data_IF_409587135184
#
_entry.id   IF_409587135184
#
_cell.length_a   1.000
_cell.length_b   1.000
_cell.length_c   1.000
_cell.angle_alpha   90.00
_cell.angle_beta   90.00
_cell.angle_gamma   90.00
#
_symmetry.space_group_name_H-M   'P 1'
#
loop_
_entity.id
_entity.type
_entity.pdbx_description
1 polymer ?
#
# COMPACT_ATOMS: atom_id res chain seq x y z
N UNK A 1 -34.01 -21.26 -12.92
CA UNK A 1 -35.08 -22.29 -12.50
C UNK A 1 -34.96 -22.11 -10.66
N UNK A 2 -36.14 -22.13 -9.82
CA UNK A 2 -36.33 -22.04 -8.55
C UNK A 2 -36.40 -23.54 -8.23
N UNK A 3 -34.83 -24.45 -7.45
CA UNK A 3 -34.76 -25.27 -7.70
C UNK A 3 -35.52 -25.54 -5.92
N UNK A 4 -35.62 -24.61 -5.23
CA UNK A 4 -36.14 -24.15 -3.51
C UNK A 4 -37.77 -24.85 -4.02
N UNK A 5 -38.23 -25.16 -5.20
CA UNK A 5 -39.66 -25.50 -4.97
C UNK A 5 -39.88 -27.21 -4.83
N UNK A 6 -38.23 -27.89 -5.27
CA UNK A 6 -38.63 -29.53 -5.07
C UNK A 6 -38.06 -30.23 -3.78
N UNK A 7 -37.21 -29.14 -3.01
CA UNK A 7 -36.71 -29.75 -1.30
C UNK A 7 -37.39 -30.46 -0.93
N UNK A 8 -39.00 -30.21 -0.63
CA UNK A 8 -39.71 -31.03 0.66
C UNK A 8 -40.56 -31.98 -0.59
N UNK A 9 -39.71 -32.23 -1.83
CA UNK A 9 -40.50 -33.13 -2.11
C UNK A 9 -38.90 -34.42 -2.23
N UNK A 10 -37.96 -33.53 -2.06
CA UNK A 10 -36.73 -34.51 -1.98
C UNK A 10 -36.57 -35.18 0.09
N UNK A 11 -36.74 -33.98 0.63
CA UNK A 11 -36.79 -34.58 1.95
C UNK A 11 -37.93 -35.77 2.21
N UNK A 12 -39.10 -35.76 1.41
CA UNK A 12 -40.01 -36.65 1.79
C UNK A 12 -39.43 -38.04 1.37
N UNK A 13 -38.97 -37.77 0.00
CA UNK A 13 -38.17 -39.10 -0.01
C UNK A 13 -36.88 -39.41 0.86
N UNK A 14 -36.40 -38.91 0.96
CA UNK A 14 -34.87 -39.16 2.41
C UNK A 14 -35.73 -39.78 3.37
N UNK A 15 -36.61 -39.09 3.99
CA UNK A 15 -36.89 -39.55 5.18
C UNK A 15 -37.75 -41.01 5.10
N UNK A 16 -38.09 -41.71 4.25
CA UNK A 16 -38.02 -42.68 3.57
C UNK A 16 -37.21 -43.69 3.55
N UNK A 17 -36.22 -43.15 3.81
CA UNK A 17 -34.60 -43.92 2.86
C UNK A 17 -33.30 -44.20 4.26
N UNK A 18 -34.04 -42.71 4.89
CA UNK A 18 -32.73 -43.56 5.67
C UNK A 18 -33.62 -42.39 6.95
N UNK A 19 -34.71 -42.64 8.09
CA UNK A 19 -35.63 -42.36 8.86
C UNK A 19 -34.87 -41.96 10.14
N UNK A 20 -33.39 -42.31 10.35
CA UNK A 20 -32.64 -41.70 11.56
C UNK A 20 -31.48 -40.51 10.79
N UNK A 21 -31.78 -40.09 9.91
CA UNK A 21 -30.40 -38.88 10.11
C UNK A 21 -31.84 -37.87 9.23
N UNK A 22 -31.62 -36.34 9.93
CA UNK A 22 -32.05 -35.74 9.84
C UNK A 22 -31.49 -34.91 8.16
N UNK A 23 -32.38 -34.34 7.54
CA UNK A 23 -32.53 -33.70 6.22
C UNK A 23 -31.68 -32.33 6.55
N UNK A 24 -30.61 -32.11 5.97
CA UNK A 24 -29.55 -30.93 6.14
C UNK A 24 -29.19 -30.47 4.49
N UNK A 25 -29.65 -29.69 4.12
CA UNK A 25 -29.45 -28.69 2.82
C UNK A 25 -28.57 -27.56 2.59
N UNK A 26 -28.14 -27.28 2.01
CA UNK A 26 -27.52 -25.87 1.95
C UNK A 26 -27.32 -25.51 0.35
N UNK A 27 -27.28 -24.72 0.29
CA UNK A 27 -27.53 -23.91 -1.59
C UNK A 27 -26.02 -23.82 -2.00
N UNK A 28 -25.64 -24.78 -2.44
CA UNK A 28 -24.36 -24.33 -2.97
C UNK A 28 -23.91 -22.82 -3.16
N UNK A 29 -24.65 -21.87 -4.19
CA UNK A 29 -25.17 -20.70 -4.09
C UNK A 29 -24.85 -19.97 -3.34
N UNK A 30 -25.51 -20.08 -1.46
CA UNK A 30 -25.68 -19.51 -0.26
C UNK A 30 -24.16 -20.02 0.39
N UNK A 31 -23.42 -20.90 -0.17
CA UNK A 31 -22.19 -21.50 0.63
C UNK A 31 -21.00 -20.53 0.09
N UNK A 32 -21.39 -20.24 -1.43
CA UNK A 32 -20.42 -19.86 -2.46
C UNK A 32 -19.82 -17.87 -2.30
N UNK A 33 -21.44 -18.02 -2.30
CA UNK A 33 -21.33 -16.32 -1.50
C UNK A 33 -21.17 -15.88 -0.10
N UNK A 34 -21.32 -17.00 0.89
CA UNK A 34 -20.87 -16.47 2.41
C UNK A 34 -18.98 -16.64 1.89
N UNK A 35 -18.43 -17.79 1.61
CA UNK A 35 -17.44 -17.33 1.32
C UNK A 35 -16.62 -16.67 0.44
N UNK A 36 -17.33 -16.12 -0.78
CA UNK A 36 -16.88 -14.86 -1.54
C UNK A 36 -17.06 -13.71 -0.61
N UNK A 37 -17.88 -13.47 0.57
CA UNK A 37 -17.88 -12.14 1.46
C UNK A 37 -16.71 -12.09 2.42
N UNK A 38 -16.58 -13.45 2.67
CA UNK A 38 -15.19 -13.33 3.46
C UNK A 38 -14.12 -13.13 2.79
N UNK A 39 -13.61 -13.32 1.76
CA UNK A 39 -12.68 -12.95 1.15
C UNK A 39 -12.73 -11.65 0.79
N UNK A 40 -13.78 -11.03 0.30
CA UNK A 40 -14.17 -9.93 -0.36
C UNK A 40 -13.71 -9.04 0.97
N UNK A 41 -14.63 -9.21 2.15
CA UNK A 41 -14.40 -8.34 3.13
C UNK A 41 -12.55 -8.42 4.01
N UNK A 42 -11.86 -9.67 3.59
CA UNK A 42 -10.34 -9.32 4.12
C UNK A 42 -9.58 -8.82 2.99
N UNK A 43 -9.97 -8.55 1.43
CA UNK A 43 -9.91 -7.85 0.41
C UNK A 43 -9.30 -6.82 0.82
N UNK A 44 -10.95 -6.04 1.47
CA UNK A 44 -11.23 -4.62 1.82
C UNK A 44 -9.67 -4.50 3.00
N UNK A 45 -10.31 -4.80 4.32
CA UNK A 45 -9.36 -4.84 5.49
C UNK A 45 -7.91 -4.78 4.66
N UNK A 46 -7.41 -5.19 3.65
CA UNK A 46 -5.61 -5.12 3.20
C UNK A 46 -6.17 -3.70 2.63
N UNK A 47 -6.47 -3.31 1.89
CA UNK A 47 -6.49 -2.15 0.97
C UNK A 47 -6.98 -1.12 2.19
N UNK A 48 -7.40 -1.15 3.42
CA UNK A 48 -7.69 -0.29 3.85
C UNK A 48 -5.95 0.41 5.28
N UNK A 49 -5.90 -0.98 5.58
CA UNK A 49 -4.77 -0.66 5.93
C UNK A 49 -3.30 -0.90 5.16
N UNK A 50 -3.25 -0.99 3.67
CA UNK A 50 -1.79 -0.98 3.00
C UNK A 50 -2.75 1.01 2.61
N UNK A 51 -3.48 1.65 2.59
CA UNK A 51 -3.90 3.06 2.41
C UNK A 51 -2.76 3.61 3.46
N UNK A 52 -3.76 3.00 5.03
CA UNK A 52 -3.24 3.46 5.99
C UNK A 52 -1.74 3.13 5.96
N UNK A 53 -1.29 2.77 6.04
CA UNK A 53 0.70 2.06 6.12
C UNK A 53 0.78 3.18 5.42
N UNK A 54 0.88 3.94 3.69
CA UNK A 54 1.50 4.61 3.10
C UNK A 54 1.14 6.21 3.67
N UNK A 55 0.13 6.44 4.26
CA UNK A 55 0.10 7.67 4.60
C UNK A 55 1.12 8.11 5.75
N UNK A 56 1.11 6.75 6.22
CA UNK A 56 1.88 6.69 7.54
C UNK A 56 3.28 6.90 7.25
N UNK A 57 3.65 5.90 6.37
CA UNK A 57 4.96 6.23 5.64
C UNK A 57 5.18 7.91 4.59
N UNK A 58 4.07 8.15 3.99
CA UNK A 58 4.33 9.94 3.89
C UNK A 58 4.59 10.63 4.82
N UNK A 59 4.16 10.48 6.38
CA UNK A 59 4.20 11.24 7.33
C UNK A 59 5.73 11.23 7.90
N UNK A 60 5.90 10.02 7.73
CA UNK A 60 7.18 9.72 8.36
C UNK A 60 8.66 10.13 7.02
N UNK A 61 8.26 10.31 6.14
CA UNK A 61 9.57 10.65 4.88
C UNK A 61 9.23 12.09 5.01
N UNK A 62 8.13 12.80 5.13
CA UNK A 62 7.91 14.09 5.36
C UNK A 62 9.04 14.43 6.81
N UNK A 63 8.45 14.39 7.73
CA UNK A 63 9.26 14.08 9.04
C UNK A 63 11.02 14.57 9.12
N UNK A 64 11.41 12.81 8.39
CA UNK A 64 12.34 13.11 7.79
C UNK A 64 13.23 14.39 6.73
N UNK A 65 12.45 14.25 5.67
CA UNK A 65 12.57 15.54 5.02
C UNK A 65 12.74 17.12 6.15
N UNK A 66 11.89 17.30 6.55
CA UNK A 66 11.87 18.77 7.44
C UNK A 66 13.24 18.49 8.48
N UNK A 67 13.62 17.17 8.93
CA UNK A 67 14.71 17.48 9.91
C UNK A 67 16.01 17.45 9.01
N UNK A 68 16.23 16.89 7.91
CA UNK A 68 17.30 16.55 7.18
C UNK A 68 17.04 18.67 6.53
N UNK A 69 16.07 19.12 6.05
CA UNK A 69 16.09 20.48 5.93
C UNK A 69 16.81 21.49 7.05
N UNK A 70 16.55 21.39 7.93
CA UNK A 70 16.90 22.23 9.10
C UNK A 70 18.33 21.88 9.89
N UNK A 71 18.40 20.18 9.08
CA UNK A 71 19.98 20.17 9.90
C UNK A 71 21.00 21.14 8.61
N UNK A 72 20.34 21.13 7.93
CA UNK A 72 21.38 21.97 6.58
C UNK A 72 20.75 23.38 5.95
N UNK A 73 20.16 23.54 7.49
CA UNK A 73 19.47 25.32 7.11
C UNK A 73 20.92 26.12 6.74
N UNK A 74 22.10 26.11 8.12
CA UNK A 74 23.27 26.74 7.36
C UNK A 74 24.01 26.55 6.03
N UNK A 75 23.86 25.82 5.25
CA UNK A 75 24.66 25.70 3.63
C UNK A 75 23.52 26.11 2.80
N UNK A 76 22.22 25.52 3.09
CA UNK A 76 21.31 25.91 2.11
C UNK A 76 21.10 27.80 1.98
N UNK A 77 21.24 28.41 3.22
CA UNK A 77 21.42 29.83 3.33
C UNK A 77 22.20 30.50 2.77
N UNK A 78 23.99 29.90 3.12
CA UNK A 78 24.92 30.31 2.33
C UNK A 78 24.81 30.28 0.68
N UNK A 79 24.49 29.23 0.06
CA UNK A 79 24.31 28.83 -0.94
C UNK A 79 23.25 29.59 -1.43
N UNK A 80 22.39 30.29 -1.47
CA UNK A 80 21.13 31.36 -1.26
C UNK A 80 21.53 32.59 -1.59
N UNK A 81 22.47 32.96 -0.52
CA UNK A 81 22.39 34.43 -0.24
C UNK A 81 24.12 34.43 -1.69
N UNK A 82 24.65 33.33 -2.28
CA UNK A 82 25.50 33.11 -3.41
C UNK A 82 24.80 33.31 -4.57
N UNK A 83 23.54 32.90 -4.21
CA UNK A 83 22.42 32.85 -5.45
C UNK A 83 22.25 31.92 -5.96
N UNK A 84 22.29 30.90 -5.30
CA UNK A 84 21.60 29.52 -5.93
C UNK A 84 20.47 29.56 -6.23
N UNK A 85 19.59 28.95 -7.15
CA UNK A 85 18.56 28.92 -6.93
C UNK A 85 17.63 27.96 -6.60
N UNK A 86 16.55 27.94 -5.75
CA UNK A 86 15.25 27.47 -5.35
C UNK A 86 15.22 25.99 -5.86
N UNK A 87 15.37 25.94 -7.00
CA UNK A 87 15.21 24.58 -7.88
C UNK A 87 16.51 23.83 -7.94
N UNK A 88 17.57 24.31 -7.69
CA UNK A 88 18.85 23.58 -6.99
C UNK A 88 19.01 22.89 -5.97
N UNK A 89 18.10 23.56 -5.04
CA UNK A 89 18.29 23.27 -3.42
C UNK A 89 17.60 22.22 -3.46
N UNK A 90 16.33 22.23 -4.30
CA UNK A 90 14.95 21.02 -4.22
C UNK A 90 15.70 19.84 -5.12
N UNK A 91 16.19 20.02 -5.97
CA UNK A 91 17.13 18.82 -6.71
C UNK A 91 18.43 18.33 -5.89
N UNK A 92 18.80 18.97 -4.88
CA UNK A 92 20.06 18.26 -3.64
C UNK A 92 19.08 17.80 -2.94
N UNK A 93 18.31 18.29 -2.58
CA UNK A 93 17.55 17.49 -1.21
C UNK A 93 17.12 16.33 -1.52
N UNK A 94 16.11 16.62 -2.59
CA UNK A 94 15.68 15.19 -3.38
C UNK A 94 16.12 14.03 -4.02
N UNK A 95 17.26 14.59 -4.06
CA UNK A 95 18.27 13.18 -4.71
C UNK A 95 18.78 12.23 -3.77
N UNK A 96 18.95 12.61 -2.56
CA UNK A 96 19.33 12.20 -1.42
C UNK A 96 18.60 11.10 -0.90
N UNK A 97 17.20 11.34 -1.00
CA UNK A 97 15.88 10.33 -0.69
C UNK A 97 15.46 9.62 -1.93
N UNK A 98 15.44 10.16 -3.12
CA UNK A 98 15.54 9.31 -3.79
C UNK A 98 16.05 8.01 -4.22
N UNK A 99 17.52 8.16 -3.75
CA UNK A 99 18.30 7.02 -3.49
C UNK A 99 18.19 6.12 -2.49
N UNK A 100 17.70 6.91 -1.18
CA UNK A 100 17.27 5.67 -0.60
C UNK A 100 16.20 5.39 -0.72
N UNK A 101 15.02 5.79 -1.18
CA UNK A 101 13.55 5.06 -1.97
C UNK A 101 13.92 3.75 -2.59
N UNK A 102 14.81 4.35 -3.29
CA UNK A 102 15.20 3.41 -4.86
C UNK A 102 15.67 2.27 -4.07
N UNK A 103 16.99 1.86 -2.98
CA UNK A 103 17.74 1.07 -2.15
C UNK A 103 16.69 0.05 -1.76
N UNK A 104 15.49 1.31 -0.68
CA UNK A 104 14.31 0.80 -0.05
C UNK A 104 13.49 -0.28 -1.02
N UNK A 105 13.27 0.19 -2.53
CA UNK A 105 12.30 -0.66 -3.13
C UNK A 105 13.56 -2.40 -3.92
N UNK A 106 14.52 -1.78 -3.97
CA UNK A 106 14.98 -2.96 -4.54
C UNK A 106 15.29 -4.21 -3.62
N UNK A 107 15.58 -3.50 -1.91
CA UNK A 107 15.37 -4.76 -1.14
C UNK A 107 13.80 -5.17 -1.11
N UNK A 108 12.70 -3.98 -1.07
CA UNK A 108 11.71 -4.92 -0.91
C UNK A 108 10.26 -5.56 -1.67
N UNK A 109 10.89 -5.26 -3.28
CA UNK A 109 10.36 -5.98 -4.24
C UNK A 109 10.93 -7.56 -3.96
N UNK A 110 11.97 -7.60 -4.12
CA UNK A 110 12.27 -9.21 -3.93
C UNK A 110 11.45 -9.89 -2.85
N UNK A 111 11.46 -9.33 -1.84
CA UNK A 111 10.98 -9.70 -0.50
C UNK A 111 9.43 -9.78 -0.64
N UNK A 112 8.63 -8.90 -1.14
CA UNK A 112 7.38 -9.09 -1.19
C UNK A 112 7.36 -9.77 -2.36
N UNK A 113 7.88 -10.59 -3.49
CA UNK A 113 7.68 -11.53 -4.42
C UNK A 113 7.56 -12.81 -3.74
N UNK A 114 8.91 -12.95 -2.91
CA UNK A 114 9.02 -14.47 -2.17
C UNK A 114 7.74 -14.56 -0.88
N UNK A 115 7.20 -13.61 -0.42
CA UNK A 115 6.28 -13.64 0.88
C UNK A 115 5.28 -13.88 -0.17
N UNK A 116 4.72 -13.59 -1.19
CA UNK A 116 3.71 -13.80 -1.80
C UNK A 116 3.65 -14.56 -2.77
N UNK A 117 4.30 -15.32 -3.48
CA UNK A 117 4.87 -16.70 -3.65
C UNK A 117 4.74 -18.26 -3.16
N UNK A 118 5.09 -17.71 -2.03
CA UNK A 118 4.99 -18.87 -0.54
C UNK A 118 3.36 -18.89 0.26
N UNK A 119 2.84 -17.74 -0.16
CA UNK A 119 1.40 -17.26 0.47
C UNK A 119 0.62 -18.15 -0.33
N UNK A 120 0.54 -17.82 -2.09
CA UNK A 120 0.03 -18.61 -3.10
C UNK A 120 0.38 -19.88 -3.13
N UNK A 121 1.46 -20.89 -2.53
CA UNK A 121 1.37 -22.02 -2.77
C UNK A 121 0.48 -22.83 -1.72
N UNK A 122 -0.28 -21.57 -0.89
CA UNK A 122 -1.41 -22.61 -0.04
C UNK A 122 -2.49 -22.62 -0.92
N UNK A 123 -3.21 -22.33 -1.79
CA UNK A 123 -4.17 -21.83 -2.85
C UNK A 123 -4.26 -23.42 -4.08
N UNK A 124 -5.14 -24.24 -4.34
CA UNK A 124 -5.44 -25.04 -5.67
C UNK A 124 -4.95 -24.33 -6.68
N UNK A 125 -5.45 -23.24 -6.86
CA UNK A 125 -5.75 -22.20 -8.04
C UNK A 125 -4.90 -21.24 -7.97
N UNK A 126 -3.25 -21.34 -8.88
CA UNK A 126 -2.76 -20.23 -8.28
C UNK A 126 -2.44 -19.51 -9.30
N UNK A 127 -2.98 -17.92 -8.81
CA UNK A 127 -2.84 -17.01 -10.16
C UNK A 127 -1.16 -16.26 -10.10
N UNK A 128 -0.49 -16.48 -11.38
CA UNK A 128 0.63 -16.46 -10.98
C UNK A 128 1.05 -14.82 -11.05
N UNK A 129 1.63 -14.00 -10.36
CA UNK A 129 1.77 -12.78 -9.88
C UNK A 129 2.70 -12.03 -11.20
N UNK A 130 2.03 -11.40 -11.88
CA UNK A 130 2.99 -10.95 -12.83
C UNK A 130 3.49 -9.85 -12.46
N UNK A 131 4.96 -9.39 -13.08
CA UNK A 131 5.48 -8.84 -12.43
C UNK A 131 5.41 -7.31 -13.02
N UNK A 132 4.93 -7.41 -13.42
CA UNK A 132 3.77 -5.91 -13.54
C UNK A 132 3.36 -5.00 -12.52
N UNK A 133 3.00 -5.86 -11.76
CA UNK A 133 2.14 -5.42 -10.74
C UNK A 133 3.54 -4.54 -9.26
N UNK A 134 4.45 -5.24 -9.26
CA UNK A 134 5.46 -4.73 -8.50
C UNK A 134 5.81 -3.45 -9.07
N UNK A 135 5.95 -3.92 -10.78
CA UNK A 135 6.54 -2.37 -11.29
C UNK A 135 5.24 -1.16 -11.15
N UNK A 136 4.46 -1.82 -10.81
CA UNK A 136 2.88 -0.47 -11.09
C UNK A 136 3.48 0.04 -9.44
N UNK A 137 3.04 -0.67 -8.36
CA UNK A 137 3.39 -0.32 -7.01
C UNK A 137 4.73 0.01 -6.62
N UNK A 138 6.02 -0.27 -7.47
CA UNK A 138 7.14 0.71 -7.03
C UNK A 138 6.91 1.75 -8.05
N UNK A 139 6.58 1.69 -8.85
CA UNK A 139 6.38 3.77 -9.42
C UNK A 139 5.11 4.28 -8.93
N UNK A 140 4.25 3.31 -8.14
CA UNK A 140 3.43 4.46 -7.57
C UNK A 140 3.75 4.98 -6.11
N UNK A 141 4.49 4.70 -5.39
CA UNK A 141 5.35 4.64 -4.02
C UNK A 141 6.41 5.35 -4.52
N UNK A 142 7.22 5.35 -5.57
CA UNK A 142 8.50 6.35 -6.08
C UNK A 142 7.57 7.72 -6.32
N UNK A 143 6.62 7.78 -6.66
CA UNK A 143 5.35 8.65 -7.47
C UNK A 143 5.33 9.47 -5.98
N UNK A 144 4.61 8.43 -4.88
CA UNK A 144 4.16 9.26 -3.59
C UNK A 144 5.10 9.97 -3.05
N UNK A 145 5.96 9.16 -2.94
CA UNK A 145 7.41 9.61 -2.71
C UNK A 145 8.57 11.17 -2.68
N UNK A 146 8.32 11.12 -4.08
CA UNK A 146 8.57 11.99 -4.69
C UNK A 146 7.72 13.31 -4.68
N UNK A 147 6.68 12.85 -4.94
CA UNK A 147 5.51 14.31 -4.23
C UNK A 147 5.85 14.88 -2.94
N UNK A 148 5.81 14.25 -2.00
CA UNK A 148 5.78 13.99 -0.48
C UNK A 148 7.11 14.94 -0.39
N UNK A 149 8.56 14.79 -0.85
CA UNK A 149 9.58 15.08 -0.93
C UNK A 149 9.86 16.48 -1.51
N UNK A 150 9.09 16.71 -2.60
CA UNK A 150 9.18 17.94 -3.51
C UNK A 150 8.44 18.91 -2.95
N UNK A 151 7.35 18.99 -2.34
CA UNK A 151 6.63 19.82 -1.80
C UNK A 151 7.58 20.05 -0.58
N UNK A 152 7.89 19.27 0.46
CA UNK A 152 9.03 19.78 1.61
C UNK A 152 9.85 20.37 0.90
N UNK A 153 10.82 20.70 0.18
CA UNK A 153 12.15 20.92 -0.36
C UNK A 153 11.52 22.38 -1.19
N UNK A 154 10.79 22.17 -1.29
CA UNK A 154 9.94 23.47 -1.84
C UNK A 154 9.42 24.64 -0.72
N UNK A 155 9.00 24.39 -0.06
CA UNK A 155 8.66 24.93 1.55
C UNK A 155 10.42 25.29 1.98
N UNK A 156 10.89 24.40 2.19
CA UNK A 156 11.95 24.71 3.00
C UNK A 156 12.68 25.25 1.77
N UNK A 157 12.99 25.59 0.63
CA UNK A 157 13.63 26.32 -0.21
C UNK A 157 13.70 28.06 -0.46
N UNK A 158 11.82 27.98 -0.05
CA UNK A 158 11.41 29.29 -0.33
C UNK A 158 10.88 30.22 1.03
N UNK A 159 11.05 28.98 1.95
CA UNK A 159 11.45 29.70 3.54
C UNK A 159 12.81 30.86 3.94
N UNK A 160 12.05 32.42 4.48
CA UNK A 160 13.02 33.13 4.30
C UNK A 160 14.39 32.77 5.12
N UNK A 161 15.44 33.31 5.07
CA UNK A 161 16.63 32.80 6.15
C UNK A 161 16.86 33.97 6.75
N UNK A 162 16.26 35.24 6.86
CA UNK A 162 16.30 36.23 7.95
C UNK A 162 15.65 35.77 9.18
N UNK A 163 14.72 34.57 9.05
CA UNK A 163 14.55 34.37 10.02
C UNK A 163 15.00 33.30 11.12
N UNK A 164 15.91 32.66 10.45
CA UNK A 164 16.34 31.59 10.82
C UNK A 164 17.95 32.31 11.45
N UNK A 165 18.20 33.48 11.53
CA UNK A 165 19.26 33.73 11.57
C UNK A 165 19.06 34.96 13.11
N UNK A 166 17.76 35.00 13.30
CA UNK A 166 17.31 35.68 14.00
C UNK A 166 16.50 35.19 15.38
N UNK A 167 16.69 33.70 15.68
CA UNK A 167 16.22 32.90 16.15
C UNK A 167 17.37 32.26 17.22
N UNK A 168 18.51 33.42 17.03
CA UNK A 168 19.89 32.74 17.82
C UNK A 168 20.01 34.31 18.85
#
# INVERSE_FOLDING_TARGET
>A
ADVKHFLPLIEARWNKVSPNQRFEYSFMGEDFNAAYRTEQRTGQLFLIFATLALVIAGLGLFSLAAYAAEQRNKEIGIRKVLGASVSSIVSMLSKDFIKLVLLSFLIAAPLAWLVMHKWLDGFAYRQSIQWWVIAIAGIGSLFIAFATISTQSFKAAVANPADSLKSE
#
